data_IF_015532573146
#
_entry.id   IF_015532573146
#
_cell.length_a   1.000
_cell.length_b   1.000
_cell.length_c   1.000
_cell.angle_alpha   90.00
_cell.angle_beta   90.00
_cell.angle_gamma   90.00
#
_symmetry.space_group_name_H-M   'P 1'
#
loop_
_entity.id
_entity.type
_entity.pdbx_description
1 polymer ?
#
# COMPACT_ATOMS: atom_id res chain seq x y z
N UNK A 1 -60.13 -4.94 -37.50
CA UNK A 1 -58.81 -3.66 -37.19
C UNK A 1 -58.77 -3.25 -36.11
N UNK A 2 -59.69 -2.49 -35.02
CA UNK A 2 -59.26 -2.18 -34.08
C UNK A 2 -58.76 -3.41 -32.77
N UNK A 3 -59.10 -4.23 -32.68
CA UNK A 3 -58.76 -5.12 -31.73
C UNK A 3 -57.10 -5.78 -31.88
N UNK A 4 -56.86 -6.17 -33.15
CA UNK A 4 -55.82 -6.53 -33.22
C UNK A 4 -54.45 -5.77 -33.04
N UNK A 5 -54.89 -4.20 -33.61
CA UNK A 5 -54.11 -2.68 -33.35
C UNK A 5 -53.63 -2.73 -31.67
N UNK A 6 -54.43 -3.32 -31.03
CA UNK A 6 -54.53 -2.86 -28.96
C UNK A 6 -53.37 -4.32 -28.68
N UNK A 7 -53.89 -5.32 -29.45
CA UNK A 7 -52.72 -6.54 -28.88
C UNK A 7 -51.14 -6.15 -29.26
N UNK A 8 -51.67 -5.90 -30.98
CA UNK A 8 -50.16 -5.67 -30.91
C UNK A 8 -49.67 -4.20 -30.42
N UNK A 9 -49.50 -3.44 -29.90
CA UNK A 9 -49.16 -2.16 -29.57
C UNK A 9 -48.73 -2.25 -27.95
N UNK A 10 -50.11 -3.60 -27.13
CA UNK A 10 -49.52 -4.07 -25.60
C UNK A 10 -48.07 -4.93 -26.07
N UNK A 11 -48.14 -5.75 -27.09
CA UNK A 11 -47.03 -6.65 -26.51
C UNK A 11 -45.62 -5.90 -27.05
N UNK A 12 -45.82 -4.76 -28.13
CA UNK A 12 -44.11 -3.95 -28.10
C UNK A 12 -44.14 -3.29 -27.06
N UNK A 13 -44.81 -2.62 -26.18
CA UNK A 13 -44.71 -2.36 -24.81
C UNK A 13 -43.97 -3.09 -23.95
N UNK A 14 -44.75 -4.66 -24.19
CA UNK A 14 -44.15 -5.36 -22.87
C UNK A 14 -42.57 -5.69 -23.32
N UNK A 15 -42.04 -5.84 -24.87
CA UNK A 15 -40.71 -6.71 -25.03
C UNK A 15 -39.86 -5.44 -24.88
N UNK A 16 -39.95 -3.97 -24.80
CA UNK A 16 -39.20 -2.80 -24.55
C UNK A 16 -39.09 -3.33 -23.22
N UNK A 17 -39.91 -3.15 -22.25
CA UNK A 17 -39.47 -3.51 -20.89
C UNK A 17 -38.06 -4.67 -20.65
N UNK A 18 -38.42 -5.70 -21.20
CA UNK A 18 -37.70 -6.68 -21.04
C UNK A 18 -35.90 -6.57 -21.36
N UNK A 19 -35.79 -5.82 -22.28
CA UNK A 19 -34.48 -5.82 -23.02
C UNK A 19 -33.62 -4.50 -22.43
N UNK A 20 -33.74 -4.16 -21.17
CA UNK A 20 -32.71 -3.35 -20.54
C UNK A 20 -32.02 -4.44 -20.02
N UNK A 21 -30.55 -5.13 -20.45
CA UNK A 21 -29.97 -5.75 -20.01
C UNK A 21 -28.50 -5.14 -19.45
N UNK A 22 -28.34 -5.10 -17.92
CA UNK A 22 -27.12 -4.03 -17.53
C UNK A 22 -26.07 -5.32 -17.35
N UNK A 23 -24.63 -4.23 -17.72
CA UNK A 23 -23.61 -5.00 -18.14
C UNK A 23 -22.92 -4.77 -16.75
N UNK A 24 -22.32 -6.09 -16.48
CA UNK A 24 -22.08 -6.36 -15.06
C UNK A 24 -20.59 -5.04 -15.32
N UNK A 25 -19.85 -4.87 -14.50
CA UNK A 25 -18.56 -4.24 -14.23
C UNK A 25 -17.61 -5.36 -13.72
N UNK A 26 -16.64 -5.59 -14.14
CA UNK A 26 -15.39 -6.49 -13.51
C UNK A 26 -14.77 -5.67 -12.60
N UNK A 27 -14.51 -6.13 -11.83
CA UNK A 27 -13.47 -5.28 -10.78
C UNK A 27 -11.78 -5.54 -10.31
N UNK A 28 -10.94 -5.58 -10.85
CA UNK A 28 -9.56 -5.59 -11.17
C UNK A 28 -9.09 -5.43 -9.12
N UNK A 29 -9.00 -6.66 -8.49
CA UNK A 29 -8.12 -6.65 -7.20
C UNK A 29 -6.67 -6.67 -7.34
N UNK A 30 -5.61 -5.35 -7.28
CA UNK A 30 -4.52 -6.09 -7.24
C UNK A 30 -4.21 -6.43 -6.08
N UNK A 31 -3.93 -7.71 -5.91
CA UNK A 31 -2.95 -8.22 -4.83
C UNK A 31 -1.72 -8.42 -4.79
N UNK A 32 -0.89 -6.98 -3.71
CA UNK A 32 0.60 -7.10 -4.06
C UNK A 32 1.18 -7.80 -3.54
N UNK A 33 1.85 -9.08 -4.08
CA UNK A 33 2.35 -10.10 -3.25
C UNK A 33 4.29 -9.44 -3.42
N UNK A 34 4.65 -9.35 -1.45
CA UNK A 34 6.48 -8.79 -1.89
C UNK A 34 7.27 -9.77 -1.81
N UNK A 35 7.85 -10.27 -2.82
CA UNK A 35 9.17 -11.25 -3.14
C UNK A 35 10.52 -10.33 -3.23
N UNK A 36 11.14 -10.69 -1.01
CA UNK A 36 12.18 -10.01 -0.82
C UNK A 36 13.38 -10.78 -1.65
N UNK A 37 14.23 -10.82 -2.63
CA UNK A 37 15.02 -10.55 -3.26
C UNK A 37 16.19 -10.39 -2.54
N UNK A 38 16.90 -10.66 -1.85
CA UNK A 38 18.31 -9.80 -1.08
C UNK A 38 19.83 -10.34 -1.95
N UNK A 39 19.92 -9.55 -2.73
CA UNK A 39 21.16 -9.15 -3.55
C UNK A 39 22.34 -9.12 -2.64
N UNK A 40 23.40 -9.97 -2.05
CA UNK A 40 24.45 -9.41 -1.68
C UNK A 40 25.84 -8.92 -2.45
N UNK A 41 25.84 -7.87 -1.89
CA UNK A 41 27.00 -7.17 -3.34
C UNK A 41 27.95 -6.76 -2.05
N UNK A 42 28.77 -7.75 -2.65
CA UNK A 42 30.40 -7.55 -1.82
C UNK A 42 31.40 -6.35 -2.50
N UNK A 43 31.21 -4.76 -2.04
CA UNK A 43 31.11 -3.47 -2.25
C UNK A 43 32.34 -3.14 -1.34
N UNK A 44 33.83 -3.43 -1.54
CA UNK A 44 34.82 -2.77 -0.71
C UNK A 44 34.52 -1.15 -0.51
N UNK A 45 34.18 -0.50 0.47
CA UNK A 45 33.90 0.60 0.92
C UNK A 45 35.32 1.49 1.15
N UNK A 46 36.47 1.84 -0.11
CA UNK A 46 37.49 2.46 0.49
C UNK A 46 37.39 3.52 0.94
N UNK A 47 37.78 4.00 2.40
CA UNK A 47 37.93 5.13 3.59
C UNK A 47 38.90 6.36 3.13
N UNK A 48 38.95 7.15 3.30
CA UNK A 48 40.18 8.08 3.16
C UNK A 48 41.09 8.12 4.64
N UNK A 49 41.80 7.83 5.00
CA UNK A 49 42.66 7.76 6.39
C UNK A 49 42.48 9.10 6.67
N UNK A 50 42.09 8.56 8.20
CA UNK A 50 41.26 9.45 9.82
C UNK A 50 42.31 9.33 10.60
N UNK A 51 42.90 10.63 11.25
CA UNK A 51 43.10 10.27 12.33
C UNK A 51 42.78 11.72 13.36
N UNK A 52 42.69 10.62 14.63
CA UNK A 52 42.34 11.74 16.02
C UNK A 52 43.81 11.53 16.54
N UNK A 53 43.38 12.85 17.69
CA UNK A 53 45.02 13.03 18.28
C UNK A 53 44.67 12.95 20.01
N UNK A 54 45.49 12.53 20.97
CA UNK A 54 45.50 12.82 22.01
C UNK A 54 46.67 12.57 23.07
N UNK A 55 47.01 13.96 23.83
CA UNK A 55 47.90 14.27 24.44
C UNK A 55 47.74 14.61 26.12
N UNK A 56 48.53 13.89 26.83
CA UNK A 56 48.42 14.27 28.28
C UNK A 56 49.71 14.10 29.06
N UNK A 57 50.11 14.67 30.08
CA UNK A 57 51.32 14.32 30.63
C UNK A 57 51.25 13.20 31.82
N UNK A 58 51.77 12.17 31.83
CA UNK A 58 52.12 11.29 32.97
C UNK A 58 52.74 11.81 34.33
N UNK A 59 51.75 12.02 35.69
CA UNK A 59 52.52 12.21 36.58
C UNK A 59 52.66 11.11 37.38
N UNK A 60 53.43 10.96 38.25
CA UNK A 60 53.82 9.99 39.11
C UNK A 60 53.01 10.26 40.53
N UNK A 61 51.92 9.82 41.12
CA UNK A 61 51.66 10.10 42.42
C UNK A 61 51.98 8.84 43.48
N UNK A 62 53.14 8.65 44.64
CA UNK A 62 52.74 7.75 45.23
C UNK A 62 53.50 6.46 44.37
N UNK A 63 54.25 6.45 43.41
CA UNK A 63 54.68 5.60 42.74
C UNK A 63 53.61 4.85 41.53
N UNK A 64 52.29 5.35 41.53
CA UNK A 64 51.34 5.42 40.47
C UNK A 64 51.18 6.02 39.25
N UNK A 65 51.23 5.92 38.01
CA UNK A 65 51.50 6.54 36.83
C UNK A 65 49.70 6.96 36.59
N UNK A 66 49.55 8.46 36.92
CA UNK A 66 47.84 8.97 36.61
C UNK A 66 48.57 9.80 35.71
N UNK A 67 47.28 10.08 35.29
CA UNK A 67 47.35 11.16 33.45
C UNK A 67 46.92 13.03 34.38
N UNK A 68 47.66 13.76 33.71
CA UNK A 68 47.40 14.96 34.28
C UNK A 68 46.49 15.83 33.79
N UNK A 69 45.39 16.01 33.79
CA UNK A 69 43.71 16.45 33.44
C UNK A 69 44.14 17.92 32.93
N UNK A 70 44.84 18.57 33.51
CA UNK A 70 45.58 19.89 32.88
C UNK A 70 45.96 20.39 31.51
N UNK A 71 47.15 19.23 31.45
CA UNK A 71 47.84 18.95 30.42
C UNK A 71 46.68 18.00 28.98
N UNK A 72 45.18 17.74 29.14
CA UNK A 72 44.91 17.13 27.92
C UNK A 72 44.85 18.02 26.80
N UNK A 73 45.28 17.89 25.54
CA UNK A 73 44.85 17.84 24.45
C UNK A 73 43.95 16.91 23.44
N UNK A 74 43.42 16.94 23.33
CA UNK A 74 41.74 16.15 22.84
C UNK A 74 41.52 17.02 21.38
N UNK A 75 42.11 16.14 20.29
CA UNK A 75 41.15 16.56 18.72
C UNK A 75 40.64 15.36 17.77
N UNK A 76 39.20 15.18 17.44
CA UNK A 76 38.75 14.93 16.60
C UNK A 76 38.60 14.54 15.41
N UNK A 77 38.93 13.44 15.17
CA UNK A 77 38.82 13.56 13.44
C UNK A 77 38.06 13.56 12.76
N UNK A 78 37.92 13.55 11.32
CA UNK A 78 36.97 14.07 10.42
C UNK A 78 35.48 13.14 10.67
N UNK A 79 36.26 11.34 11.15
CA UNK A 79 35.40 10.34 11.36
C UNK A 79 35.29 9.84 12.62
N UNK A 80 36.36 10.10 12.82
CA UNK A 80 36.76 9.52 14.00
C UNK A 80 36.35 10.47 15.82
N UNK A 81 36.02 9.47 16.71
CA UNK A 81 34.97 10.55 17.78
C UNK A 81 36.43 10.60 18.47
N UNK A 82 36.18 12.07 19.26
CA UNK A 82 37.54 12.09 20.85
C UNK A 82 38.06 10.26 21.12
N UNK A 83 39.48 10.31 21.13
CA UNK A 83 40.00 8.85 21.48
C UNK A 83 39.42 9.11 23.50
N UNK A 84 39.00 8.23 23.94
CA UNK A 84 38.76 7.85 25.35
C UNK A 84 40.00 7.34 25.91
N UNK A 85 40.96 7.77 26.85
CA UNK A 85 42.08 7.56 27.30
C UNK A 85 41.59 6.55 28.90
N UNK A 86 42.06 5.74 29.43
CA UNK A 86 42.06 4.80 30.54
C UNK A 86 43.46 4.54 31.21
N UNK A 87 43.91 4.97 32.61
CA UNK A 87 45.17 4.25 33.19
C UNK A 87 44.46 3.35 34.23
N UNK A 88 44.78 1.88 33.91
CA UNK A 88 44.50 1.33 34.76
C UNK A 88 45.70 0.33 35.06
N UNK A 89 45.92 0.99 36.50
CA UNK A 89 47.42 0.42 36.64
C UNK A 89 48.41 0.93 36.13
N UNK A 90 49.15 0.46 35.57
CA UNK A 90 50.03 0.91 34.18
C UNK A 90 50.23 0.59 32.85
N UNK A 91 48.62 0.21 32.64
CA UNK A 91 48.59 0.04 31.23
C UNK A 91 47.43 1.06 31.10
N UNK A 92 47.98 1.77 30.00
CA UNK A 92 47.64 2.65 28.94
C UNK A 92 46.32 2.28 28.18
N UNK A 93 44.87 2.29 28.21
CA UNK A 93 44.23 1.71 27.17
C UNK A 93 43.89 3.18 26.48
N UNK A 94 43.36 3.17 24.94
CA UNK A 94 42.91 4.24 24.23
C UNK A 94 41.90 3.43 23.16
N UNK A 95 40.82 4.23 23.52
CA UNK A 95 39.67 3.41 22.76
C UNK A 95 39.13 4.90 21.78
N UNK A 96 39.50 3.96 20.29
CA UNK A 96 38.60 5.46 19.64
C UNK A 96 37.33 4.96 18.48
N UNK A 97 36.73 5.48 18.18
CA UNK A 97 35.48 4.87 17.51
C UNK A 97 35.23 5.82 16.69
N UNK A 98 34.35 5.33 15.39
CA UNK A 98 34.27 5.88 14.16
C UNK A 98 32.71 6.20 13.59
N UNK A 99 32.43 7.11 13.21
CA UNK A 99 30.99 7.20 13.46
C UNK A 99 30.20 6.94 11.83
N UNK A 100 30.83 6.46 10.75
CA UNK A 100 30.83 6.35 9.39
C UNK A 100 30.21 4.96 9.29
N UNK A 101 29.97 4.05 10.46
CA UNK A 101 29.28 3.05 10.04
C UNK A 101 27.32 2.99 9.98
N UNK A 102 27.41 4.23 10.59
CA UNK A 102 26.00 4.18 10.96
C UNK A 102 25.12 4.46 9.80
N UNK A 103 25.66 5.69 8.55
CA UNK A 103 25.49 6.31 7.62
C UNK A 103 24.96 5.03 6.62
N UNK A 104 26.00 3.83 6.68
CA UNK A 104 25.82 2.76 5.40
C UNK A 104 24.36 1.77 6.13
N UNK A 105 24.02 1.80 7.47
CA UNK A 105 23.53 0.89 8.08
C UNK A 105 22.15 1.65 7.30
N UNK A 106 22.22 3.46 7.52
CA UNK A 106 20.39 3.31 7.02
C UNK A 106 20.50 3.59 5.61
N UNK A 107 21.77 3.78 4.91
CA UNK A 107 20.78 3.57 3.32
C UNK A 107 21.00 2.23 2.84
N UNK A 108 21.65 1.32 3.86
CA UNK A 108 21.01 -0.03 3.56
C UNK A 108 19.51 -0.42 3.52
N UNK A 109 19.14 0.28 4.69
CA UNK A 109 17.52 0.04 5.17
C UNK A 109 16.88 1.17 4.27
N UNK A 110 17.09 2.31 4.10
CA UNK A 110 16.45 2.94 2.68
C UNK A 110 16.93 1.98 1.31
N UNK A 111 17.45 1.57 0.78
CA UNK A 111 17.76 1.22 -0.56
C UNK A 111 16.54 -0.22 -0.92
N UNK A 112 15.57 -0.54 0.04
CA UNK A 112 15.01 -2.17 -0.38
C UNK A 112 13.61 -1.63 -0.45
N UNK A 113 13.09 -0.23 -0.74
CA UNK A 113 12.04 0.05 -1.39
C UNK A 113 12.06 0.34 -3.34
N UNK A 114 11.07 -0.21 -3.94
CA UNK A 114 10.61 0.45 -5.55
C UNK A 114 11.03 -1.20 -6.43
N UNK A 115 10.92 -2.22 -6.43
CA UNK A 115 11.03 -2.54 -8.30
C UNK A 115 9.17 -2.40 -8.59
N UNK A 116 9.16 -2.01 -9.94
CA UNK A 116 7.99 -1.51 -10.09
C UNK A 116 7.15 -2.88 -10.73
N UNK A 117 5.81 -2.44 -9.88
CA UNK A 117 4.53 -3.80 -9.86
C UNK A 117 4.61 -4.02 -11.45
N UNK A 118 4.83 -5.68 -11.43
CA UNK A 118 4.38 -6.42 -12.48
C UNK A 118 2.87 -6.92 -12.27
N UNK A 119 1.57 -6.16 -12.94
CA UNK A 119 0.43 -6.59 -12.70
C UNK A 119 0.14 -7.80 -13.52
N UNK A 120 -0.04 -8.85 -11.99
CA UNK A 120 -1.09 -9.86 -12.09
C UNK A 120 -2.41 -9.25 -12.41
N UNK A 121 -2.65 -9.68 -13.71
CA UNK A 121 -3.77 -10.06 -14.26
C UNK A 121 -5.04 -11.07 -13.56
N UNK A 122 -5.33 -11.16 -12.37
CA UNK A 122 -6.24 -11.93 -11.86
C UNK A 122 -7.49 -12.09 -12.60
N UNK A 123 -8.30 -12.98 -12.89
CA UNK A 123 -9.48 -12.95 -13.31
C UNK A 123 -10.49 -12.29 -12.56
N UNK A 124 -11.37 -11.39 -13.09
CA UNK A 124 -12.32 -10.62 -13.00
C UNK A 124 -13.01 -11.39 -11.63
N UNK A 125 -12.60 -10.93 -9.95
CA UNK A 125 -13.63 -11.30 -8.57
C UNK A 125 -15.28 -11.01 -8.97
N UNK A 126 -15.88 -11.64 -8.92
CA UNK A 126 -17.38 -11.03 -8.94
C UNK A 126 -17.56 -10.61 -7.54
N UNK A 127 -17.03 -8.78 -7.63
CA UNK A 127 -17.58 -8.21 -6.55
C UNK A 127 -19.10 -8.54 -6.10
N UNK A 128 -19.37 -8.48 -5.58
CA UNK A 128 -21.59 -8.71 -5.06
C UNK A 128 -21.24 -7.39 -4.32
N UNK A 129 -21.51 -6.39 -5.15
CA UNK A 129 -22.19 -5.48 -4.37
C UNK A 129 -23.57 -5.27 -4.09
N UNK A 130 -23.14 -4.97 -2.59
CA UNK A 130 -25.21 -4.64 -2.34
C UNK A 130 -25.47 -3.75 -2.59
N UNK A 131 -27.16 -3.91 -3.41
CA UNK A 131 -27.96 -2.94 -3.99
C UNK A 131 -27.80 -2.08 -3.01
N UNK A 132 -27.58 -0.60 -4.04
CA UNK A 132 -27.90 0.89 -3.23
C UNK A 132 -29.65 0.67 -2.50
N UNK A 133 -30.16 0.91 -1.79
CA UNK A 133 -31.26 1.41 -1.47
C UNK A 133 -31.71 2.16 -3.07
N UNK A 134 -31.46 2.91 -3.35
CA UNK A 134 -32.35 3.31 -4.54
C UNK A 134 -32.28 2.76 -5.61
N UNK A 135 -31.40 1.57 -6.09
CA UNK A 135 -31.50 0.15 -6.91
C UNK A 135 -32.43 -0.89 -6.47
N UNK A 136 -32.65 -0.67 -5.99
CA UNK A 136 -33.45 -1.53 -4.95
C UNK A 136 -34.77 -1.44 -5.17
N UNK A 137 -34.88 0.04 -4.98
CA UNK A 137 -36.73 1.05 -4.71
C UNK A 137 -36.50 0.98 -6.81
N UNK A 138 -36.12 1.32 -7.83
CA UNK A 138 -36.12 1.32 -8.88
C UNK A 138 -36.23 -0.02 -9.45
N UNK A 139 -35.59 -0.76 -8.92
CA UNK A 139 -36.50 -2.44 -9.25
C UNK A 139 -37.77 -2.60 -9.06
N UNK A 140 -37.96 -2.29 -7.52
CA UNK A 140 -39.30 -2.95 -7.17
C UNK A 140 -40.38 -2.17 -8.24
N UNK A 141 -39.87 -0.54 -8.27
CA UNK A 141 -41.34 0.01 -8.94
C UNK A 141 -41.06 -0.47 -10.39
N UNK A 142 -40.00 -1.10 -11.20
CA UNK A 142 -40.04 -1.93 -12.70
C UNK A 142 -40.94 -3.03 -12.18
N UNK A 143 -40.60 -3.61 -11.27
CA UNK A 143 -41.34 -4.72 -11.00
C UNK A 143 -42.93 -4.67 -10.90
N UNK A 144 -43.20 -3.42 -10.12
CA UNK A 144 -44.99 -3.50 -10.29
C UNK A 144 -45.66 -2.79 -11.26
N UNK A 145 -44.44 -1.90 -12.32
CA UNK A 145 -44.88 -1.71 -13.49
C UNK A 145 -45.34 -2.84 -14.27
N UNK A 146 -44.34 -3.83 -14.21
CA UNK A 146 -44.96 -4.98 -15.12
C UNK A 146 -46.17 -5.96 -14.59
N UNK A 147 -46.23 -5.79 -13.80
CA UNK A 147 -48.03 -6.48 -12.88
C UNK A 147 -48.96 -5.29 -13.43
N UNK A 148 -48.97 -3.88 -13.16
CA UNK A 148 -50.14 -3.46 -13.63
C UNK A 148 -49.87 -3.45 -15.36
N UNK A 149 -49.31 -3.49 -16.30
CA UNK A 149 -49.05 -3.39 -17.57
C UNK A 149 -50.09 -4.75 -17.92
N UNK A 150 -49.65 -5.99 -17.43
CA UNK A 150 -49.75 -7.38 -17.31
C UNK A 150 -51.57 -6.98 -17.31
N UNK A 151 -51.39 -6.94 -15.96
CA UNK A 151 -52.91 -6.76 -15.64
C UNK A 151 -53.88 -6.07 -16.35
N UNK A 152 -53.37 -5.27 -17.07
CA UNK A 152 -54.37 -3.83 -17.89
C UNK A 152 -54.47 -4.69 -19.07
N UNK A 153 -53.46 -5.38 -19.42
CA UNK A 153 -53.90 -6.04 -21.16
C UNK A 153 -54.86 -7.40 -20.32
N UNK A 154 -54.72 -7.85 -19.52
CA UNK A 154 -55.81 -9.43 -19.38
C UNK A 154 -57.05 -8.36 -19.10
N UNK A 155 -57.67 -7.35 -18.30
CA UNK A 155 -58.49 -6.35 -18.79
C UNK A 155 -59.27 -5.97 -19.77
N UNK A 156 -58.34 -5.52 -20.68
CA UNK A 156 -58.75 -5.15 -21.83
C UNK A 156 -59.37 -5.92 -22.50
N UNK A 157 -58.22 -7.39 -22.49
CA UNK A 157 -58.46 -8.56 -23.66
C UNK A 157 -60.51 -9.20 -23.30
N UNK A 158 -60.22 -9.63 -21.79
CA UNK A 158 -61.69 -9.45 -21.02
C UNK A 158 -62.61 -8.78 -21.99
N UNK A 159 -62.80 -7.35 -21.65
CA UNK A 159 -63.71 -6.16 -21.45
C UNK A 159 -63.97 -6.40 -23.23
N UNK A 160 -63.02 -6.76 -24.14
CA UNK A 160 -63.32 -6.92 -25.73
C UNK A 160 -63.63 -8.28 -26.09
N UNK A 161 -63.42 -8.87 -25.43
CA UNK A 161 -64.19 -10.11 -25.59
C UNK A 161 -66.47 -10.28 -25.16
N UNK A 162 -66.23 -9.61 -23.66
CA UNK A 162 -67.17 -9.33 -23.44
C UNK A 162 -68.30 -8.18 -24.22
N UNK A 163 -67.64 -7.63 -25.37
CA UNK A 163 -68.19 -6.67 -26.58
C UNK A 163 -68.35 -6.64 -27.44
N UNK A 164 -67.93 -8.33 -27.70
CA UNK A 164 -67.71 -9.20 -29.05
C UNK A 164 -69.14 -9.95 -28.90
N UNK A 165 -69.19 -10.24 -27.80
CA UNK A 165 -70.47 -11.56 -27.72
C UNK A 165 -71.60 -10.58 -27.35
#
# INVERSE_FOLDING_TARGET
MRPFRIVFFGLIVLCLQVACRSRQVATNEVLRIKTITQVQRDTIIQTDPDSSFYQAWIDCISGKPVLRVDSETKKAGNYLNVPTVKMEGNELKVDCYATAQKLFRTWQQQYIEELRTETIIRPPIEVIRPLTLWQNLQIYLGRAALVLSMVYLIYRLIKQKLKIN
#
